data_IF_137960766391
#
_entry.id   IF_137960766391
#
_cell.length_a   1.000
_cell.length_b   1.000
_cell.length_c   1.000
_cell.angle_alpha   90.00
_cell.angle_beta   90.00
_cell.angle_gamma   90.00
#
_symmetry.space_group_name_H-M   'P 1'
#
loop_
_entity.id
_entity.type
_entity.pdbx_description
1 polymer ?
#
# COMPACT_ATOMS: atom_id res chain seq x y z
N UNK A 1 25.52 -36.19 -47.73
CA UNK A 1 25.14 -34.62 -47.47
C UNK A 1 23.42 -34.62 -47.26
N UNK A 2 23.52 -34.23 -46.13
CA UNK A 2 22.02 -33.84 -45.82
C UNK A 2 20.58 -34.70 -45.76
N UNK A 3 19.40 -34.46 -44.99
CA UNK A 3 19.20 -34.44 -43.68
C UNK A 3 18.20 -35.43 -43.56
N UNK A 4 18.29 -36.41 -42.12
CA UNK A 4 17.66 -36.53 -41.25
C UNK A 4 17.18 -36.05 -40.22
N UNK A 5 16.00 -34.84 -40.41
CA UNK A 5 15.33 -34.61 -39.28
C UNK A 5 14.94 -35.23 -38.30
N UNK A 6 14.47 -34.75 -37.07
CA UNK A 6 13.51 -36.33 -35.93
C UNK A 6 12.11 -35.35 -35.74
N UNK A 7 11.57 -36.38 -34.89
CA UNK A 7 10.26 -36.22 -34.30
C UNK A 7 9.64 -35.29 -33.67
N UNK A 8 8.73 -34.53 -33.57
CA UNK A 8 8.89 -33.50 -32.65
C UNK A 8 7.54 -33.71 -32.10
N UNK A 9 7.71 -34.65 -30.51
CA UNK A 9 6.19 -34.46 -29.73
C UNK A 9 5.98 -32.81 -29.60
N UNK A 10 4.99 -32.86 -29.66
CA UNK A 10 3.44 -31.73 -29.32
C UNK A 10 4.12 -31.42 -27.74
N UNK A 11 3.93 -30.00 -27.40
CA UNK A 11 3.98 -29.71 -25.98
C UNK A 11 2.74 -30.43 -25.01
N UNK A 12 3.40 -30.83 -24.35
CA UNK A 12 2.22 -31.90 -23.18
C UNK A 12 1.37 -30.42 -22.61
N UNK A 13 0.30 -30.75 -22.10
CA UNK A 13 -0.66 -30.30 -21.32
C UNK A 13 -0.13 -28.76 -20.82
N UNK A 14 -0.32 -27.45 -21.16
CA UNK A 14 -0.49 -26.53 -20.20
C UNK A 14 -1.15 -26.56 -19.00
N UNK A 15 -0.79 -27.64 -17.87
CA UNK A 15 -1.04 -27.27 -16.17
C UNK A 15 -1.48 -26.24 -16.22
N UNK A 16 -2.45 -25.32 -16.58
CA UNK A 16 -2.67 -23.81 -16.04
C UNK A 16 -2.72 -24.34 -14.56
N UNK A 17 -1.63 -24.34 -13.03
CA UNK A 17 -2.10 -24.79 -12.14
C UNK A 17 -3.37 -23.34 -11.77
N UNK A 18 -4.15 -24.14 -11.24
CA UNK A 18 -5.23 -23.42 -11.41
C UNK A 18 -5.13 -22.96 -9.30
N UNK A 19 -4.43 -22.15 -9.38
CA UNK A 19 -4.19 -21.75 -7.80
C UNK A 19 -5.18 -21.55 -7.30
N UNK A 20 -5.60 -22.34 -6.69
CA UNK A 20 -7.97 -22.38 -6.04
C UNK A 20 -7.55 -21.46 -5.30
N UNK A 21 -7.63 -20.29 -5.67
CA UNK A 21 -8.80 -19.11 -5.42
C UNK A 21 -8.77 -18.80 -4.06
N UNK A 22 -7.99 -19.28 -3.09
CA UNK A 22 -8.18 -18.96 -1.23
C UNK A 22 -8.91 -17.61 -1.27
N UNK A 23 -10.00 -17.88 -0.53
CA UNK A 23 -10.66 -16.89 -0.36
C UNK A 23 -9.80 -16.30 0.61
N UNK A 24 -9.99 -14.79 0.03
CA UNK A 24 -8.76 -13.87 0.50
C UNK A 24 -9.47 -13.92 2.54
N UNK A 25 -8.35 -14.34 2.87
CA UNK A 25 -8.00 -14.58 4.57
C UNK A 25 -8.29 -13.22 5.06
N UNK A 26 -8.85 -12.48 5.01
CA UNK A 26 -8.41 -10.99 5.71
C UNK A 26 -8.53 -11.26 7.20
N UNK A 27 -7.06 -11.77 7.66
CA UNK A 27 -6.74 -12.18 8.82
C UNK A 27 -6.75 -10.39 9.26
N UNK A 28 -6.74 -9.71 9.15
CA UNK A 28 -5.88 -7.92 9.41
C UNK A 28 -7.19 -7.28 8.75
N UNK A 29 -8.00 -6.08 9.35
CA UNK A 29 -8.63 -5.40 8.48
C UNK A 29 -7.76 -4.18 8.37
N UNK A 30 -6.88 -3.61 7.83
CA UNK A 30 -6.37 -2.41 7.56
C UNK A 30 -6.94 -1.19 7.26
N UNK A 31 -6.27 -0.10 7.65
CA UNK A 31 -7.09 0.96 7.06
C UNK A 31 -6.06 1.81 6.47
N UNK A 32 -6.35 2.03 5.46
CA UNK A 32 -5.29 3.03 4.25
C UNK A 32 -6.07 4.19 4.08
N UNK A 33 -5.11 5.28 4.82
CA UNK A 33 -5.92 7.12 4.85
C UNK A 33 -4.60 7.16 3.50
N UNK A 34 -5.22 7.20 2.31
CA UNK A 34 -4.16 8.74 1.71
C UNK A 34 -4.70 10.00 1.73
N UNK A 35 -3.84 10.72 2.23
CA UNK A 35 -3.39 12.06 2.56
C UNK A 35 -2.63 12.61 1.10
N UNK A 36 -1.63 11.53 0.56
CA UNK A 36 -0.66 12.22 -0.24
C UNK A 36 -1.22 13.13 -1.69
N UNK A 37 -2.59 13.51 -1.90
CA UNK A 37 -3.43 13.62 -3.21
C UNK A 37 -3.00 15.03 -2.92
N UNK A 38 -3.19 15.90 -3.50
CA UNK A 38 -3.04 17.30 -3.75
C UNK A 38 -4.29 17.66 -3.74
N UNK A 39 -4.22 19.18 -2.74
CA UNK A 39 -5.92 19.60 -1.65
C UNK A 39 -6.70 18.98 -0.26
N UNK A 40 -5.83 17.80 -0.18
CA UNK A 40 -6.21 17.12 0.98
C UNK A 40 -6.09 17.97 2.55
N UNK A 41 -4.96 18.37 1.97
CA UNK A 41 -4.28 19.31 2.92
C UNK A 41 -4.61 20.64 3.09
N UNK A 42 -5.27 21.18 2.40
CA UNK A 42 -6.08 22.41 2.52
C UNK A 42 -7.68 21.91 3.05
N UNK A 43 -8.04 21.18 2.85
CA UNK A 43 -9.68 20.37 2.92
C UNK A 43 -9.52 20.12 4.37
N UNK A 44 -8.64 19.56 4.71
CA UNK A 44 -8.67 18.62 6.25
C UNK A 44 -7.22 19.27 6.83
N UNK A 45 -7.51 19.22 8.55
CA UNK A 45 -6.85 19.85 9.11
C UNK A 45 -5.84 18.42 9.95
N UNK A 46 -4.54 18.58 10.49
CA UNK A 46 -3.65 17.72 10.80
C UNK A 46 -4.10 17.17 12.48
N UNK A 47 -4.47 18.38 12.96
CA UNK A 47 -5.25 17.92 13.97
C UNK A 47 -6.04 17.38 14.79
N UNK A 48 -7.13 17.08 13.54
CA UNK A 48 -8.56 16.00 13.25
C UNK A 48 -8.15 15.12 12.94
N UNK A 49 -6.98 14.84 12.14
CA UNK A 49 -6.06 13.32 11.85
C UNK A 49 -6.00 12.56 13.29
N UNK A 50 -5.40 13.36 13.85
CA UNK A 50 -4.37 12.70 15.18
C UNK A 50 -5.69 12.65 16.08
N UNK A 51 -6.65 13.09 16.09
CA UNK A 51 -7.45 13.48 16.98
C UNK A 51 -8.39 11.51 16.60
N UNK A 52 -8.29 11.56 15.51
CA UNK A 52 -9.26 10.27 14.97
C UNK A 52 -8.46 9.06 15.26
N UNK A 53 -7.32 9.40 14.47
CA UNK A 53 -6.06 7.94 14.59
C UNK A 53 -6.30 7.67 16.34
N UNK A 54 -5.95 8.63 17.61
CA UNK A 54 -5.97 8.66 18.76
C UNK A 54 -7.30 7.66 19.44
N UNK A 55 -8.70 7.95 18.66
CA UNK A 55 -9.90 7.12 18.99
C UNK A 55 -9.76 5.90 18.27
N UNK A 56 -8.76 5.40 18.12
CA UNK A 56 -8.78 4.41 16.45
C UNK A 56 -8.02 3.10 17.74
N UNK A 57 -8.89 1.98 18.03
CA UNK A 57 -8.49 0.87 19.02
C UNK A 57 -7.36 0.22 18.51
N UNK A 58 -6.94 -0.13 17.04
CA UNK A 58 -5.87 -0.69 16.62
C UNK A 58 -4.98 0.28 15.60
N UNK A 59 -4.22 0.95 16.31
CA UNK A 59 -3.64 2.21 15.13
C UNK A 59 -2.46 1.42 14.38
N UNK A 60 -1.61 0.30 15.15
CA UNK A 60 -1.29 -0.36 14.16
C UNK A 60 -1.20 -0.85 12.86
N UNK A 61 -2.58 -1.02 13.20
CA UNK A 61 -3.46 -1.42 11.79
C UNK A 61 -3.47 -0.16 10.74
N UNK A 62 -3.58 1.10 11.12
CA UNK A 62 -3.08 2.14 10.56
C UNK A 62 -2.29 2.39 9.47
N UNK A 63 -2.33 2.64 8.23
CA UNK A 63 -1.38 2.93 7.15
C UNK A 63 -1.95 4.15 6.19
N UNK A 64 -1.12 5.61 7.01
CA UNK A 64 -0.81 7.02 6.42
C UNK A 64 -0.28 6.82 5.31
N UNK A 65 -0.53 7.66 4.22
CA UNK A 65 0.22 8.34 2.95
C UNK A 65 -0.05 9.78 3.00
N UNK A 66 1.57 10.35 3.23
CA UNK A 66 1.59 11.90 3.29
C UNK A 66 1.97 12.15 1.51
N UNK A 67 1.52 13.19 1.42
CA UNK A 67 2.09 13.80 0.36
C UNK A 67 3.78 14.22 0.29
N UNK A 68 4.36 14.95 -0.64
CA UNK A 68 5.75 15.65 -0.42
C UNK A 68 5.60 16.05 0.67
N UNK A 69 6.43 15.38 1.86
CA UNK A 69 6.64 15.82 2.99
C UNK A 69 7.94 16.83 3.16
N UNK A 70 7.99 18.16 2.12
CA UNK A 70 9.10 18.76 1.82
C UNK A 70 9.06 20.73 2.95
N UNK A 71 7.43 20.55 3.31
CA UNK A 71 7.03 21.20 4.55
C UNK A 71 7.66 20.63 5.95
N UNK A 72 7.96 21.68 6.67
CA UNK A 72 8.50 21.14 8.35
C UNK A 72 7.14 20.72 9.05
N UNK A 73 6.62 21.34 8.79
CA UNK A 73 4.94 20.82 9.71
C UNK A 73 4.52 19.22 9.34
N UNK A 74 4.32 19.18 7.92
CA UNK A 74 4.32 17.57 7.98
C UNK A 74 5.33 16.26 8.02
N UNK A 75 6.36 16.54 7.99
CA UNK A 75 7.19 16.03 8.92
C UNK A 75 7.30 15.63 10.67
N UNK A 76 6.67 17.01 11.41
CA UNK A 76 6.46 16.71 12.38
C UNK A 76 4.58 15.72 12.74
N UNK A 77 4.04 15.92 11.50
CA UNK A 77 3.00 15.42 11.39
C UNK A 77 2.86 13.65 11.47
N UNK A 78 4.11 13.86 10.36
CA UNK A 78 4.21 12.28 10.04
C UNK A 78 4.95 11.78 11.78
N UNK A 79 5.93 12.37 12.21
CA UNK A 79 6.52 11.74 13.84
C UNK A 79 5.25 11.29 14.72
N UNK A 80 4.07 12.28 14.44
CA UNK A 80 3.60 11.80 15.79
C UNK A 80 2.73 10.82 15.46
N UNK A 81 2.47 10.77 14.62
CA UNK A 81 1.56 9.56 13.83
C UNK A 81 2.17 8.42 13.99
N UNK A 82 3.37 8.26 13.59
CA UNK A 82 4.70 7.03 13.91
C UNK A 82 4.65 6.57 15.81
N UNK A 83 4.66 7.82 16.52
CA UNK A 83 4.25 7.53 17.61
C UNK A 83 3.32 6.92 18.17
N UNK A 84 2.29 7.67 17.49
CA UNK A 84 0.81 7.06 18.10
C UNK A 84 0.64 5.33 17.40
N UNK A 85 2.02 4.98 17.15
CA UNK A 85 1.66 3.30 16.38
C UNK A 85 1.31 2.85 15.09
N UNK A 86 1.11 4.32 14.22
CA UNK A 86 0.76 4.24 12.35
C UNK A 86 1.61 3.86 11.68
N UNK A 87 1.34 3.16 10.56
CA UNK A 87 2.57 2.89 9.37
C UNK A 87 2.55 4.37 8.90
N UNK A 88 3.17 5.04 8.38
CA UNK A 88 2.99 6.45 7.63
C UNK A 88 4.40 6.39 6.56
N UNK A 89 3.74 6.48 5.49
CA UNK A 89 4.92 6.43 4.41
C UNK A 89 4.39 7.95 2.98
N UNK A 90 5.64 8.54 2.93
CA UNK A 90 5.91 9.43 2.07
C UNK A 90 5.76 9.30 0.66
N UNK A 91 4.63 9.73 -0.29
CA UNK A 91 4.71 9.55 -1.51
C UNK A 91 5.50 10.73 -2.22
N UNK A 92 6.69 11.19 -2.76
CA UNK A 92 6.65 11.84 -3.56
C UNK A 92 6.30 11.45 -4.98
N UNK A 93 5.27 12.27 -5.38
CA UNK A 93 4.86 12.57 -6.96
C UNK A 93 6.15 13.11 -7.69
N UNK A 94 7.04 12.75 -8.27
CA UNK A 94 7.66 13.46 -9.32
C UNK A 94 6.54 13.26 -10.51
N UNK A 95 6.03 14.55 -10.10
CA UNK A 95 5.61 15.27 -11.31
C UNK A 95 6.19 15.80 -12.77
#
# INVERSE_FOLDING_TARGET
>A
MADASPFRPLPSSIMITQDRLAPPTFKSSSVVIDWSKDNMQKKYDSASLLTWVQSFPSRDDVHIYLGNVSFHGDRMLMRQLQALGCTVTSRQYQG
#
